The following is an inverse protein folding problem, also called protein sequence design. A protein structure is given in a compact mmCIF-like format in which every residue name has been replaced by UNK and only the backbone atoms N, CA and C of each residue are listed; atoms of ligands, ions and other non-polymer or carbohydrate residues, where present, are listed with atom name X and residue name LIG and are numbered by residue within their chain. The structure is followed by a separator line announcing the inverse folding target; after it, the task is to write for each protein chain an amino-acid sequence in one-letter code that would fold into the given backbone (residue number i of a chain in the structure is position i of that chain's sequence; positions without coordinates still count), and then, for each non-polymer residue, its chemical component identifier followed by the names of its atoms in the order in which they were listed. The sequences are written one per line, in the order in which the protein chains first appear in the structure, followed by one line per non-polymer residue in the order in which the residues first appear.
data_IF_584679799942
#
_entry.id   IF_584679799942
#
_cell.length_a   1.000
_cell.length_b   1.000
_cell.length_c   1.000
_cell.angle_alpha   90.00
_cell.angle_beta   90.00
_cell.angle_gamma   90.00
#
_symmetry.space_group_name_H-M   'P 1'
#
loop_
_entity.id
_entity.type
_entity.pdbx_description
1 polymer ?
#
# COMPACT_ATOMS: atom_id res chain seq x y z
N UNK A 1 -13.70 -13.79 -7.19
CA UNK A 1 -13.25 -12.84 -8.75
C UNK A 1 -12.58 -11.44 -8.05
N UNK A 2 -11.52 -11.72 -7.81
CA UNK A 2 -10.65 -10.57 -7.38
C UNK A 2 -9.95 -9.78 -8.65
N UNK A 3 -10.48 -8.55 -8.13
CA UNK A 3 -10.25 -7.74 -9.42
C UNK A 3 -8.68 -7.62 -9.45
N UNK A 4 -7.61 -7.67 -10.74
CA UNK A 4 -6.43 -7.08 -10.46
C UNK A 4 -6.30 -5.51 -10.26
N UNK A 5 -4.83 -5.11 -9.58
CA UNK A 5 -4.67 -4.10 -9.36
C UNK A 5 -5.11 -3.09 -10.56
N UNK A 6 -4.85 -3.13 -11.71
CA UNK A 6 -4.93 -2.33 -12.83
C UNK A 6 -6.27 -2.46 -12.69
N UNK A 7 -7.43 -3.62 -12.75
CA UNK A 7 -8.88 -2.85 -12.92
C UNK A 7 -9.76 -2.49 -11.81
N UNK A 8 -8.87 -2.19 -10.49
CA UNK A 8 -9.02 -1.61 -8.93
C UNK A 8 -9.18 0.17 -9.95
N UNK A 9 -7.88 0.56 -10.54
CA UNK A 9 -8.08 1.62 -10.69
C UNK A 9 -9.16 2.06 -11.55
N UNK A 10 -9.78 1.31 -12.43
CA UNK A 10 -11.22 1.97 -13.24
C UNK A 10 -12.21 1.93 -12.23
N UNK A 11 -12.75 3.39 -12.27
CA UNK A 11 -13.94 4.04 -11.34
C UNK A 11 -14.84 2.79 -12.34
N UNK A 12 -15.33 2.57 -13.37
CA UNK A 12 -16.57 1.81 -13.74
C UNK A 12 -16.31 -0.07 -13.25
N UNK A 13 -15.59 -0.36 -12.86
CA UNK A 13 -14.92 -1.77 -12.08
C UNK A 13 -14.99 -1.65 -10.42
N UNK A 14 -14.33 -0.60 -10.18
CA UNK A 14 -14.52 -0.82 -8.69
C UNK A 14 -15.28 0.71 -8.30
N UNK A 15 -16.66 0.62 -7.54
CA UNK A 15 -17.24 2.11 -7.14
C UNK A 15 -16.56 2.05 -6.05
N UNK A 16 -15.77 1.87 -5.12
CA UNK A 16 -14.52 2.38 -3.96
C UNK A 16 -13.69 3.38 -4.40
N UNK A 17 -13.20 3.14 -5.78
CA UNK A 17 -12.70 4.47 -6.47
C UNK A 17 -13.14 5.23 -7.45
N UNK A 18 -13.98 6.23 -6.94
CA UNK A 18 -14.97 6.71 -8.32
C UNK A 18 -14.19 8.06 -9.15
N UNK A 19 -13.10 8.43 -8.97
CA UNK A 19 -12.06 9.14 -8.96
C UNK A 19 -11.18 8.49 -10.42
N UNK A 20 -10.97 7.15 -9.89
CA UNK A 20 -9.88 6.44 -10.81
C UNK A 20 -8.43 6.75 -10.64
N UNK A 21 -8.43 6.76 -9.19
CA UNK A 21 -6.81 7.12 -8.87
C UNK A 21 -6.02 5.62 -8.58
N UNK A 22 -4.87 6.06 -9.03
CA UNK A 22 -4.00 5.07 -8.94
C UNK A 22 -3.41 4.31 -7.66
N UNK A 23 -2.86 3.35 -7.37
CA UNK A 23 -2.81 2.52 -6.36
C UNK A 23 -1.57 3.37 -5.56
N UNK A 24 -0.63 3.85 -6.56
CA UNK A 24 0.24 4.93 -6.08
C UNK A 24 -0.35 6.51 -5.38
N UNK A 25 -0.75 6.94 -5.86
CA UNK A 25 -1.39 7.49 -5.43
C UNK A 25 -3.08 8.05 -4.44
N UNK A 26 -3.69 7.09 -3.85
CA UNK A 26 -4.45 7.10 -3.07
C UNK A 26 -4.21 7.05 -1.65
N UNK A 27 -2.74 6.37 -1.08
CA UNK A 27 -2.97 6.21 -0.07
C UNK A 27 -1.30 7.17 0.00
N UNK A 28 -1.04 8.44 -0.03
CA UNK A 28 -0.04 9.24 0.22
C UNK A 28 1.07 8.86 1.56
N UNK A 29 -0.18 9.52 2.33
CA UNK A 29 0.28 9.75 3.87
C UNK A 29 0.89 8.30 4.45
N UNK A 30 0.24 7.26 4.03
CA UNK A 30 0.92 5.98 4.99
C UNK A 30 2.14 5.43 3.82
N UNK A 31 1.68 5.65 2.74
CA UNK A 31 2.68 5.16 1.48
C UNK A 31 4.14 5.65 2.18
N UNK A 32 4.44 7.28 2.07
CA UNK A 32 5.59 7.88 3.05
C UNK A 32 6.17 7.56 4.02
N UNK A 33 5.03 7.85 5.46
CA UNK A 33 5.44 6.58 6.58
C UNK A 33 5.95 5.44 6.28
N UNK A 34 5.61 4.39 4.99
CA UNK A 34 6.26 3.27 4.62
C UNK A 34 7.41 3.18 4.30
N UNK A 35 7.92 4.16 3.48
CA UNK A 35 8.63 4.59 2.92
C UNK A 35 10.02 5.84 3.83
N UNK A 36 9.72 6.29 4.42
CA UNK A 36 10.52 6.69 5.44
C UNK A 36 11.11 5.51 6.50
N UNK A 37 9.79 4.75 7.05
CA UNK A 37 10.16 3.04 8.07
C UNK A 37 10.93 2.59 7.41
N UNK A 38 11.39 2.25 6.24
CA UNK A 38 11.88 1.45 5.43
C UNK A 38 13.54 2.08 5.12
N UNK A 39 13.59 3.10 4.93
CA UNK A 39 14.34 4.32 5.14
C UNK A 39 15.32 4.15 5.94
N UNK A 40 14.67 4.68 6.99
CA UNK A 40 15.36 4.66 8.34
C UNK A 40 15.87 3.89 9.07
N UNK A 41 14.92 2.50 8.77
CA UNK A 41 15.55 0.81 9.42
C UNK A 41 16.37 0.33 8.36
N UNK A 42 16.93 0.57 7.31
CA UNK A 42 17.68 0.57 6.48
C UNK A 42 17.32 -0.65 5.03
N UNK A 43 16.62 -0.21 3.56
CA UNK A 43 16.51 -1.18 3.04
C UNK A 43 17.27 -1.92 2.66
N UNK A 44 18.88 -2.22 3.40
CA UNK A 44 19.13 -3.62 3.31
C UNK A 44 19.86 -3.40 4.81
N UNK A 45 19.33 -4.05 5.89
CA UNK A 45 20.29 -4.89 6.55
C UNK A 45 20.33 -6.47 6.46
N UNK A 46 21.05 -6.82 5.98
CA UNK A 46 21.33 -8.20 5.83
C UNK A 46 20.16 -8.88 6.12
N UNK A 47 19.98 -9.92 4.77
CA UNK A 47 18.82 -10.85 4.67
C UNK A 47 18.31 -12.12 5.44
N UNK A 48 19.11 -12.02 6.21
CA UNK A 48 18.76 -12.74 8.01
C UNK A 48 17.80 -12.34 8.93
N UNK A 49 17.09 -10.92 9.16
CA UNK A 49 15.63 -10.81 10.14
C UNK A 49 15.66 -9.16 9.89
N UNK A 50 14.31 -9.35 9.82
CA UNK A 50 13.57 -8.21 10.61
C UNK A 50 13.35 -6.64 10.35
N UNK A 51 13.48 -5.88 9.13
CA UNK A 51 12.74 -5.10 8.70
C UNK A 51 11.43 -4.55 8.72
N UNK A 52 10.59 -5.73 7.75
CA UNK A 52 9.37 -6.30 7.88
C UNK A 52 8.37 -5.97 9.18
N UNK A 53 9.68 -6.67 9.98
CA UNK A 53 8.14 -6.55 11.15
C UNK A 53 8.46 -4.49 12.60
N UNK A 54 9.49 -3.91 12.12
CA UNK A 54 9.59 -2.94 12.74
C UNK A 54 8.96 -1.57 11.96
N UNK A 55 8.49 -1.92 10.44
CA UNK A 55 7.36 -1.50 9.92
C UNK A 55 6.00 -1.80 9.66
N UNK A 56 5.71 -3.27 10.33
CA UNK A 56 4.76 -3.87 10.06
C UNK A 56 3.25 -2.99 10.52
N UNK A 57 3.37 -2.20 11.41
CA UNK A 57 2.57 -1.63 11.89
C UNK A 57 1.92 -0.41 10.66
N UNK A 58 3.21 0.01 9.73
CA UNK A 58 3.02 1.49 8.84
C UNK A 58 2.44 0.31 7.73
N UNK A 59 3.00 -0.61 7.21
CA UNK A 59 2.85 -1.72 5.85
C UNK A 59 0.82 -2.55 6.29
N UNK A 60 0.52 -2.41 7.35
CA UNK A 60 -0.68 -2.67 8.05
C UNK A 60 -1.52 -1.76 7.55
N UNK A 61 -1.02 0.00 7.96
CA UNK A 61 -1.97 0.86 7.65
C UNK A 61 -1.68 1.32 6.15
N UNK A 62 -0.67 1.13 5.84
CA UNK A 62 -0.77 1.15 3.70
C UNK A 62 -1.82 0.20 3.42
N UNK A 63 -1.90 -1.38 3.50
CA UNK A 63 -2.52 -2.17 3.06
C UNK A 63 -4.24 -1.79 3.55
N UNK A 64 -4.65 -1.40 4.77
CA UNK A 64 -5.91 -0.87 5.19
C UNK A 64 -6.37 0.01 3.99
N UNK A 65 -5.33 1.04 4.18
CA UNK A 65 -5.73 2.45 3.25
C UNK A 65 -6.45 1.78 1.79
N UNK A 66 -5.14 1.34 1.21
CA UNK A 66 -5.62 0.40 -0.31
C UNK A 66 -7.51 -0.40 -0.20
N UNK A 67 -7.28 -1.60 0.92
CA UNK A 67 -8.39 -2.08 0.83
C UNK A 67 -9.41 -1.74 0.78
N UNK A 68 -9.57 -0.08 1.44
CA UNK A 68 -10.57 0.43 1.85
C UNK A 68 -11.16 1.34 0.34
N UNK A 69 -10.60 1.42 -0.58
CA UNK A 69 -10.22 1.86 -1.74
C UNK A 69 -10.67 0.87 -2.63
N UNK A 70 -10.54 -0.20 -2.18
CA UNK A 70 -11.10 -1.88 -3.25
C UNK A 70 -9.48 -2.29 -4.16
N UNK A 71 -8.39 -1.69 -3.59
CA UNK A 71 -7.20 -2.41 -4.65
C UNK A 71 -6.85 -3.84 -3.55
N UNK A 72 -6.69 -4.46 -4.12
CA UNK A 72 -5.81 -5.46 -3.86
C UNK A 72 -4.38 -5.65 -3.48
N UNK A 73 -4.00 -6.11 -2.04
CA UNK A 73 -2.70 -5.91 -1.70
C UNK A 73 -2.48 -7.10 -0.42
#
# INVERSE_FOLDING_TARGET
MTLSVAEASDPKKNPLNPEGIKPCCVCPQTKKARDECFLFNGSNADSSNGSSDACKGVLEAHQACMRSFGFPV
#
